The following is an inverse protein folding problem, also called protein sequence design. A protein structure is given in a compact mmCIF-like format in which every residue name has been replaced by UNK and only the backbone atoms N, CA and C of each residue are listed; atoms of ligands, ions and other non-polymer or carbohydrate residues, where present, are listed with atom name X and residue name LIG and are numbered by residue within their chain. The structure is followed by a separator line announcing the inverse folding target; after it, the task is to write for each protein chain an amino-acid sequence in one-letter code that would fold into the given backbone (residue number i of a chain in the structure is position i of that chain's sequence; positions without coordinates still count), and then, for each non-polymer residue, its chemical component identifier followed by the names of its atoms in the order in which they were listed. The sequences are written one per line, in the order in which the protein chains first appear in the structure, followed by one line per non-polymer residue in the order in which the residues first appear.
data_IF_338235043724
#
_entry.id   IF_338235043724
#
_cell.length_a   1.000
_cell.length_b   1.000
_cell.length_c   1.000
_cell.angle_alpha   90.00
_cell.angle_beta   90.00
_cell.angle_gamma   90.00
#
_symmetry.space_group_name_H-M   'P 1'
#
loop_
_entity.id
_entity.type
_entity.pdbx_description
1 polymer ?
#
# COMPACT_ATOMS: atom_id res chain seq x y z
N UNK A 1 14.02 38.46 49.97
CA UNK A 1 13.60 39.76 48.93
C UNK A 1 13.19 39.02 47.77
N UNK A 2 11.85 39.07 47.16
CA UNK A 2 11.71 39.04 45.90
C UNK A 2 12.42 39.80 44.66
N UNK A 3 12.31 38.60 44.18
CA UNK A 3 12.22 39.46 42.16
C UNK A 3 11.78 38.78 41.43
N UNK A 4 10.80 38.12 40.93
CA UNK A 4 10.63 37.47 39.69
C UNK A 4 11.16 38.26 38.49
N UNK A 5 11.56 37.44 37.31
CA UNK A 5 11.12 38.24 35.74
C UNK A 5 12.00 36.75 34.92
N UNK A 6 11.55 35.83 33.89
CA UNK A 6 10.67 35.59 33.23
C UNK A 6 11.77 35.32 31.77
N UNK A 7 11.25 34.45 30.96
CA UNK A 7 11.50 34.25 29.66
C UNK A 7 12.74 34.39 28.74
N UNK A 8 13.22 33.22 27.81
CA UNK A 8 13.95 33.27 26.77
C UNK A 8 14.69 31.93 26.57
N UNK A 9 14.10 30.72 26.74
CA UNK A 9 14.92 29.83 26.72
C UNK A 9 14.30 28.99 24.93
N UNK A 10 13.91 29.94 24.43
CA UNK A 10 13.30 29.52 23.08
C UNK A 10 13.36 30.22 21.50
N UNK A 11 14.92 29.92 21.23
CA UNK A 11 15.15 30.49 20.14
C UNK A 11 16.19 29.88 19.23
N UNK A 12 17.24 28.76 19.87
CA UNK A 12 18.35 28.43 19.97
C UNK A 12 17.97 26.87 19.34
N UNK A 13 16.88 26.27 19.72
CA UNK A 13 16.38 25.33 19.17
C UNK A 13 15.73 24.84 18.02
N UNK A 14 15.12 25.95 17.32
CA UNK A 14 14.31 25.78 16.21
C UNK A 14 15.42 26.37 14.64
N UNK A 15 16.59 26.80 15.21
CA UNK A 15 17.33 27.13 14.04
C UNK A 15 18.01 26.10 14.02
N UNK A 16 18.65 24.88 14.83
CA UNK A 16 19.51 23.77 14.42
C UNK A 16 18.85 22.61 13.97
N UNK A 17 17.47 22.77 14.21
CA UNK A 17 16.93 21.07 13.22
C UNK A 17 16.21 21.67 11.73
N UNK A 18 16.78 22.86 11.24
CA UNK A 18 16.09 23.30 10.17
C UNK A 18 17.49 22.97 8.53
N UNK A 19 19.08 22.85 9.44
CA UNK A 19 19.87 22.69 9.15
C UNK A 19 20.45 21.51 8.85
N UNK A 20 19.63 20.67 10.15
CA UNK A 20 20.14 18.73 9.99
C UNK A 20 19.34 18.28 8.69
N UNK A 21 18.50 18.92 7.99
CA UNK A 21 17.62 18.40 7.53
C UNK A 21 18.00 18.35 6.12
N UNK A 22 18.61 19.33 5.42
CA UNK A 22 19.04 20.04 4.43
C UNK A 22 20.50 19.16 4.37
N UNK A 23 21.00 18.23 5.16
CA UNK A 23 22.59 17.72 4.81
C UNK A 23 23.04 17.00 4.35
N UNK A 24 21.97 15.85 4.09
CA UNK A 24 22.16 14.44 3.63
C UNK A 24 21.91 14.31 2.12
N UNK A 25 22.45 14.96 1.10
CA UNK A 25 22.48 14.55 -0.30
C UNK A 25 23.93 13.82 -0.17
N UNK A 26 24.28 12.73 -0.09
CA UNK A 26 25.37 11.96 -0.58
C UNK A 26 25.37 11.74 -1.95
N UNK A 27 25.75 12.71 -2.53
CA UNK A 27 26.20 12.30 -4.52
C UNK A 27 26.84 10.81 -4.46
N UNK A 28 26.26 9.97 -4.62
CA UNK A 28 26.84 8.26 -4.81
C UNK A 28 25.77 7.33 -5.23
N UNK A 29 25.94 6.62 -6.25
CA UNK A 29 26.24 6.52 -7.53
C UNK A 29 25.30 6.36 -8.52
N UNK A 30 25.32 6.75 -9.83
CA UNK A 30 24.82 6.22 -11.00
C UNK A 30 25.79 5.18 -10.89
N UNK A 31 25.54 3.69 -10.93
CA UNK A 31 25.65 2.92 -11.50
C UNK A 31 25.17 2.85 -12.51
N UNK A 32 25.37 3.73 -13.78
CA UNK A 32 25.44 3.20 -14.90
C UNK A 32 25.05 2.06 -15.63
N UNK A 33 24.22 1.18 -15.03
CA UNK A 33 23.73 -0.18 -15.24
C UNK A 33 23.88 -0.16 -16.79
N UNK A 34 24.41 0.30 -17.38
CA UNK A 34 23.80 -0.12 -19.27
C UNK A 34 23.30 -1.43 -19.56
N UNK A 35 22.16 -1.45 -19.33
CA UNK A 35 21.10 -2.76 -18.81
C UNK A 35 20.92 -3.35 -20.58
N UNK A 36 21.68 -3.97 -20.19
CA UNK A 36 21.96 -4.85 -22.02
C UNK A 36 20.42 -5.03 -22.33
N UNK A 37 19.84 -4.92 -23.34
CA UNK A 37 18.59 -4.99 -24.20
C UNK A 37 17.69 -6.16 -23.81
N UNK A 38 18.52 -7.13 -23.85
CA UNK A 38 18.32 -8.30 -22.89
C UNK A 38 17.92 -8.42 -21.76
N UNK A 39 18.25 -7.90 -20.62
CA UNK A 39 18.28 -7.99 -19.32
C UNK A 39 17.23 -7.62 -19.29
N UNK A 40 16.98 -5.89 -20.00
CA UNK A 40 15.34 -5.26 -20.12
C UNK A 40 14.31 -6.10 -20.59
N UNK A 41 14.24 -6.60 -21.48
CA UNK A 41 13.63 -7.82 -22.43
C UNK A 41 13.18 -8.62 -21.19
N UNK A 42 13.95 -9.46 -19.86
CA UNK A 42 13.47 -10.43 -19.46
C UNK A 42 13.08 -9.81 -17.84
N UNK A 43 13.63 -8.92 -17.69
CA UNK A 43 12.73 -7.97 -16.62
C UNK A 43 11.49 -7.81 -16.75
N UNK A 44 11.24 -7.08 -17.93
CA UNK A 44 9.72 -6.72 -18.19
C UNK A 44 9.45 -7.66 -18.60
N UNK A 45 9.42 -8.90 -18.71
CA UNK A 45 8.53 -10.24 -18.72
C UNK A 45 8.29 -10.49 -17.56
N UNK A 46 9.38 -10.55 -16.62
CA UNK A 46 9.07 -11.49 -15.21
C UNK A 46 8.04 -10.31 -14.44
N UNK A 47 8.32 -8.62 -14.68
CA UNK A 47 6.97 -7.86 -14.05
C UNK A 47 6.34 -8.14 -14.60
N UNK A 48 6.11 -7.90 -16.00
CA UNK A 48 4.63 -8.85 -16.59
C UNK A 48 3.81 -9.87 -16.08
N UNK A 49 4.46 -10.68 -16.23
CA UNK A 49 4.18 -12.03 -15.11
C UNK A 49 4.33 -12.14 -13.87
N UNK A 50 5.22 -11.26 -13.13
CA UNK A 50 4.25 -10.95 -11.15
C UNK A 50 2.98 -10.47 -11.57
N UNK A 51 2.79 -8.86 -12.79
CA UNK A 51 1.73 -8.29 -12.39
C UNK A 51 0.65 -9.06 -13.09
N UNK A 52 0.49 -9.80 -13.43
CA UNK A 52 -0.61 -11.45 -13.91
C UNK A 52 -0.67 -11.85 -13.09
N UNK A 53 -0.03 -12.82 -12.09
CA UNK A 53 -0.28 -13.65 -11.11
C UNK A 53 -1.01 -12.88 -9.73
N UNK A 54 -0.44 -11.21 -9.47
CA UNK A 54 -1.34 -10.52 -8.19
C UNK A 54 -2.81 -10.67 -8.92
N UNK A 55 -2.75 -9.99 -10.14
CA UNK A 55 -4.12 -9.44 -10.73
C UNK A 55 -4.90 -10.74 -10.48
N UNK A 56 -4.54 -12.45 -10.62
CA UNK A 56 -5.55 -13.20 -10.02
C UNK A 56 -5.33 -13.84 -9.47
N UNK A 57 -4.55 -13.26 -8.54
CA UNK A 57 -4.98 -13.81 -6.78
C UNK A 57 -6.49 -12.55 -6.50
N UNK A 58 -6.07 -11.31 -6.63
CA UNK A 58 -6.62 -10.05 -6.51
C UNK A 58 -8.55 -10.91 -6.90
N UNK A 59 -8.39 -10.80 -8.06
CA UNK A 59 -9.56 -11.02 -8.63
C UNK A 59 -9.98 -12.34 -8.07
N UNK A 60 -9.63 -13.33 -8.11
CA UNK A 60 -10.20 -14.60 -7.16
C UNK A 60 -10.57 -14.30 -5.67
N UNK A 61 -9.81 -13.80 -4.76
CA UNK A 61 -10.32 -13.25 -3.36
C UNK A 61 -11.71 -12.33 -3.63
N UNK A 62 -11.96 -11.57 -4.68
CA UNK A 62 -12.57 -10.71 -4.73
C UNK A 62 -14.08 -11.24 -5.20
N UNK A 63 -13.68 -12.78 -5.57
CA UNK A 63 -14.64 -13.64 -6.42
C UNK A 63 -15.32 -14.53 -5.06
N UNK A 64 -14.64 -14.26 -4.37
CA UNK A 64 -14.82 -15.14 -2.77
C UNK A 64 -16.31 -14.61 -2.44
N UNK A 65 -16.95 -15.72 -1.89
CA UNK A 65 -18.56 -15.47 -1.42
C UNK A 65 -18.44 -14.64 -0.05
N UNK A 66 -17.65 -15.26 0.81
CA UNK A 66 -17.37 -14.67 1.72
C UNK A 66 -17.11 -12.78 1.27
N UNK A 67 -16.51 -12.42 0.64
CA UNK A 67 -15.82 -11.20 0.26
C UNK A 67 -17.32 -11.04 -0.45
N UNK A 68 -17.83 -11.06 -1.66
CA UNK A 68 -19.13 -10.22 -1.97
C UNK A 68 -20.20 -10.09 -0.88
N UNK A 69 -20.66 -11.15 0.17
CA UNK A 69 -20.88 -10.99 1.38
C UNK A 69 -20.85 -10.02 2.21
N UNK A 70 -19.64 -9.75 2.45
CA UNK A 70 -19.23 -8.61 3.31
C UNK A 70 -19.06 -7.07 2.15
N UNK A 71 -18.81 -6.87 1.02
CA UNK A 71 -19.39 -5.77 0.65
C UNK A 71 -20.29 -5.47 0.42
N UNK A 72 -21.40 -6.51 0.27
CA UNK A 72 -23.22 -6.53 0.19
C UNK A 72 -23.08 -5.73 1.38
N UNK A 73 -22.67 -6.09 2.11
CA UNK A 73 -23.08 -5.36 3.64
C UNK A 73 -22.95 -4.24 4.16
N UNK A 74 -22.29 -3.65 3.49
CA UNK A 74 -21.26 -2.04 3.69
C UNK A 74 -21.60 -1.11 2.22
N UNK A 75 -23.01 -1.40 1.49
CA UNK A 75 -22.98 -0.67 0.07
C UNK A 75 -21.93 -0.77 -1.22
N UNK A 76 -20.79 -1.36 -0.52
CA UNK A 76 -19.83 -1.35 -1.48
C UNK A 76 -19.68 -1.73 -3.28
N UNK A 77 -19.90 -1.04 -4.16
CA UNK A 77 -20.24 -1.51 -5.14
C UNK A 77 -19.05 -2.34 -5.83
N UNK A 78 -19.40 -3.63 -6.18
CA UNK A 78 -18.24 -4.76 -6.70
C UNK A 78 -17.51 -4.17 -8.09
N UNK A 79 -18.16 -3.60 -8.59
CA UNK A 79 -17.70 -2.64 -10.09
C UNK A 79 -17.19 -1.79 -9.68
N UNK A 80 -16.40 -1.28 -8.49
CA UNK A 80 -15.65 -0.39 -8.68
C UNK A 80 -14.62 -0.88 -8.47
N UNK A 81 -14.44 -1.91 -7.48
CA UNK A 81 -13.43 -2.54 -7.33
C UNK A 81 -12.83 -3.19 -8.08
N UNK A 82 -13.62 -4.11 -9.38
CA UNK A 82 -12.57 -4.39 -10.42
C UNK A 82 -12.47 -3.58 -11.51
N UNK A 83 -12.71 -1.55 -11.46
CA UNK A 83 -11.95 -1.06 -11.92
C UNK A 83 -10.89 -0.40 -11.06
N UNK A 84 -10.70 -0.38 -9.98
CA UNK A 84 -9.67 0.11 -9.03
C UNK A 84 -8.15 -0.88 -8.88
N UNK A 85 -8.70 -2.33 -9.34
CA UNK A 85 -7.43 -3.29 -9.06
C UNK A 85 -6.40 -2.95 -10.33
N UNK A 86 -7.05 -2.65 -11.54
CA UNK A 86 -6.15 -2.33 -12.64
C UNK A 86 -5.39 -1.38 -12.80
N UNK A 87 -5.60 -0.05 -11.83
CA UNK A 87 -5.03 1.00 -11.84
C UNK A 87 -3.92 1.19 -10.99
N UNK A 88 -3.71 0.22 -10.20
CA UNK A 88 -2.62 -0.21 -9.02
C UNK A 88 -1.26 -0.37 -9.99
N UNK A 89 0.13 0.73 -9.19
CA UNK A 89 1.10 0.07 -9.61
C UNK A 89 1.64 -1.30 -9.31
N UNK A 90 2.49 -1.76 -9.78
CA UNK A 90 2.61 -3.33 -9.33
C UNK A 90 2.88 -3.65 -8.38
N UNK A 91 3.93 -2.59 -7.37
CA UNK A 91 4.33 -2.56 -6.33
C UNK A 91 2.97 -2.44 -5.03
N UNK A 92 1.75 -2.00 -5.46
CA UNK A 92 0.25 -1.77 -4.46
C UNK A 92 0.28 -2.91 -4.82
N UNK A 93 -0.06 -3.02 -6.35
CA UNK A 93 -0.73 -4.86 -6.58
C UNK A 93 -0.10 -5.91 -6.06
N UNK A 94 1.25 -5.65 -5.93
CA UNK A 94 1.71 -7.17 -5.30
C UNK A 94 1.39 -6.76 -3.31
N UNK A 95 1.29 -5.69 -3.05
CA UNK A 95 1.14 -5.63 -1.57
C UNK A 95 -0.54 -6.23 -1.43
N UNK A 96 -1.61 -5.90 -2.24
CA UNK A 96 -3.00 -6.20 -2.42
C UNK A 96 -2.96 -7.53 -2.02
N UNK A 97 -2.15 -8.27 -3.00
CA UNK A 97 -2.17 -9.59 -3.46
C UNK A 97 -1.54 -10.79 -1.91
N UNK A 98 -0.31 -9.95 -1.53
CA UNK A 98 0.08 -10.72 -0.33
C UNK A 98 -0.99 -10.68 0.73
N UNK A 99 -1.87 -9.71 0.62
CA UNK A 99 -2.59 -9.93 2.02
C UNK A 99 -3.82 -10.38 1.79
N UNK A 100 -4.47 -10.35 0.41
CA UNK A 100 -5.56 -11.16 0.16
C UNK A 100 -5.39 -12.72 0.00
N UNK A 101 -3.49 -12.71 -0.33
CA UNK A 101 -3.57 -14.33 0.04
C UNK A 101 -3.50 -14.79 1.75
N UNK A 102 -3.15 -13.85 2.29
CA UNK A 102 -2.83 -13.76 3.78
C UNK A 102 -4.06 -13.78 4.65
N UNK A 103 -5.16 -13.39 3.89
CA UNK A 103 -6.31 -13.15 4.70
C UNK A 103 -7.06 -14.94 4.51
N UNK A 104 -7.31 -15.50 2.59
CA UNK A 104 -7.71 -16.12 2.76
C UNK A 104 -6.58 -17.80 3.48
N UNK A 105 -5.64 -17.69 3.87
CA UNK A 105 -5.06 -18.83 4.62
C UNK A 105 -5.67 -18.59 5.79
N UNK A 106 -5.68 -17.02 6.95
CA UNK A 106 -6.40 -17.08 7.96
C UNK A 106 -7.92 -17.59 7.79
N UNK A 107 -8.69 -17.26 6.93
CA UNK A 107 -9.79 -18.00 6.99
C UNK A 107 -9.57 -19.55 6.76
N UNK A 108 -9.31 -20.04 5.71
CA UNK A 108 -8.91 -21.58 5.82
C UNK A 108 -8.63 -21.98 7.24
N UNK A 109 -7.25 -21.42 7.64
CA UNK A 109 -6.66 -22.15 9.01
C UNK A 109 -8.25 -21.31 10.61
N UNK A 110 -9.09 -21.19 9.67
CA UNK A 110 -10.58 -20.93 10.83
C UNK A 110 -9.49 -20.23 12.09
N UNK A 111 -8.72 -18.88 11.79
CA UNK A 111 -8.09 -18.53 13.25
C UNK A 111 -8.92 -17.11 12.96
N UNK A 112 -9.85 -16.70 11.72
CA UNK A 112 -10.72 -15.04 12.44
C UNK A 112 -12.18 -15.27 11.89
N UNK A 113 -12.80 -14.89 13.05
CA UNK A 113 -14.34 -15.17 13.05
C UNK A 113 -14.82 -14.35 12.38
N UNK A 114 -16.35 -14.93 11.76
CA UNK A 114 -16.78 -13.88 10.71
C UNK A 114 -17.05 -12.47 11.01
N UNK A 115 -16.67 -11.36 12.14
CA UNK A 115 -17.03 -10.20 12.16
C UNK A 115 -15.89 -9.93 11.60
N UNK A 116 -14.79 -10.20 12.13
CA UNK A 116 -13.14 -10.13 11.93
C UNK A 116 -12.31 -10.10 10.32
N UNK A 117 -13.30 -11.21 10.22
CA UNK A 117 -13.36 -11.24 8.07
C UNK A 117 -14.17 -9.96 7.61
N UNK A 118 -14.75 -10.03 8.28
CA UNK A 118 -16.06 -8.71 7.03
C UNK A 118 -15.34 -7.50 7.47
N UNK A 119 -14.77 -7.28 8.89
CA UNK A 119 -13.98 -6.11 9.07
C UNK A 119 -12.61 -6.06 8.00
N UNK A 120 -11.71 -6.69 8.17
CA UNK A 120 -10.59 -6.82 7.10
C UNK A 120 -10.83 -6.91 5.39
N UNK A 121 -12.08 -7.33 5.49
CA UNK A 121 -12.51 -7.59 4.13
C UNK A 121 -12.70 -5.72 3.80
N UNK A 122 -14.03 -5.50 4.30
CA UNK A 122 -13.99 -3.73 4.34
C UNK A 122 -12.59 -2.71 4.21
N UNK A 123 -11.93 -3.17 5.25
CA UNK A 123 -10.37 -2.36 5.31
C UNK A 123 -9.64 -2.45 3.68
N UNK A 124 -9.73 -3.77 3.38
CA UNK A 124 -8.99 -3.73 2.00
C UNK A 124 -9.92 -3.42 1.24
N UNK A 125 -11.21 -3.43 1.02
CA UNK A 125 -12.16 -2.61 0.05
C UNK A 125 -11.89 -1.25 -0.02
N UNK A 126 -12.23 -1.01 1.29
CA UNK A 126 -11.90 1.23 1.52
C UNK A 126 -10.58 1.27 0.78
N UNK A 127 -9.23 0.67 1.14
CA UNK A 127 -8.24 0.87 0.95
C UNK A 127 -8.29 1.51 -0.94
N UNK A 128 -8.72 0.18 -1.22
CA UNK A 128 -8.46 0.10 -2.54
C UNK A 128 -9.20 1.25 -3.45
N UNK A 129 -9.93 1.26 -2.96
CA UNK A 129 -11.07 2.62 -3.45
C UNK A 129 -10.59 3.81 -3.13
N UNK A 130 -10.06 4.00 -1.89
CA UNK A 130 -9.18 5.39 -1.50
C UNK A 130 -8.22 5.62 -2.47
N UNK A 131 -6.95 4.67 -2.35
CA UNK A 131 -6.09 4.37 -3.61
C UNK A 131 -7.10 4.88 -5.21
N UNK A 132 -8.10 4.54 -5.39
CA UNK A 132 -8.41 4.97 -7.05
C UNK A 132 -8.64 6.11 -7.05
N UNK A 133 -9.82 7.13 -5.79
CA UNK A 133 -9.45 8.20 -5.90
C UNK A 133 -8.38 9.22 -5.74
N UNK A 134 -6.80 8.73 -5.59
CA UNK A 134 -5.89 9.49 -5.31
C UNK A 134 -5.15 9.62 -6.60
N UNK A 135 -5.73 8.21 -7.92
CA UNK A 135 -4.89 8.06 -9.14
C UNK A 135 -5.57 8.54 -10.14
N UNK A 136 -7.52 8.56 -10.20
CA UNK A 136 -7.95 9.53 -10.97
C UNK A 136 -7.73 10.50 -10.79
#
# INVERSE_FOLDING_TARGET
MLHRFHYETTPMLATLAVVLLLGFAPGAQAQDHVVLPADLHHEVLTASRARQQNLTKVQKFFGEEAVKKALKTTRIDPEKIQKAVPSLSDEELARLAAQTDKVQRDIAAGALNNTQITYIIIAIATALLVTLIFVA
#
